data_IF_283579114238
#
_entry.id   IF_283579114238
#
_cell.length_a   1.000
_cell.length_b   1.000
_cell.length_c   1.000
_cell.angle_alpha   90.00
_cell.angle_beta   90.00
_cell.angle_gamma   90.00
#
_symmetry.space_group_name_H-M   'P 1'
#
loop_
_entity.id
_entity.type
_entity.pdbx_description
1 polymer ?
#
# COMPACT_ATOMS: atom_id res chain seq x y z
N UNK A 1 -68.34 5.61 -6.62
CA UNK A 1 -68.07 4.58 -5.53
C UNK A 1 -67.70 3.31 -6.13
N UNK A 2 -66.85 2.31 -5.26
CA UNK A 2 -65.53 1.50 -5.30
C UNK A 2 -65.72 0.44 -6.65
N UNK A 3 -64.45 0.62 -7.19
CA UNK A 3 -63.42 0.10 -7.78
C UNK A 3 -63.79 -1.59 -7.99
N UNK A 4 -63.75 -2.20 -9.47
CA UNK A 4 -63.49 -3.33 -9.55
C UNK A 4 -62.25 -4.22 -9.65
N UNK A 5 -62.74 -5.33 -8.76
CA UNK A 5 -61.53 -6.32 -8.68
C UNK A 5 -61.31 -7.16 -9.81
N UNK A 6 -59.90 -6.82 -10.78
CA UNK A 6 -59.12 -7.57 -11.80
C UNK A 6 -58.18 -8.51 -10.85
N UNK A 7 -58.17 -9.64 -10.58
CA UNK A 7 -56.64 -10.74 -10.67
C UNK A 7 -56.94 -11.17 -12.18
N UNK A 8 -55.76 -11.41 -12.89
CA UNK A 8 -55.19 -11.98 -14.08
C UNK A 8 -53.85 -11.99 -13.76
N UNK A 9 -53.57 -13.50 -13.84
CA UNK A 9 -52.40 -14.34 -13.69
C UNK A 9 -50.79 -14.09 -14.04
N UNK A 10 -50.27 -14.59 -13.22
CA UNK A 10 -48.86 -15.10 -13.50
C UNK A 10 -48.25 -15.43 -14.69
N UNK A 11 -47.34 -14.99 -14.89
CA UNK A 11 -46.47 -15.51 -16.15
C UNK A 11 -45.11 -15.36 -15.46
N UNK A 12 -44.62 -16.93 -15.11
CA UNK A 12 -43.35 -17.20 -14.53
C UNK A 12 -42.10 -17.14 -15.74
N UNK A 13 -41.38 -16.08 -16.13
CA UNK A 13 -40.27 -15.94 -16.72
C UNK A 13 -38.81 -15.89 -15.86
N UNK A 14 -38.80 -17.31 -15.52
CA UNK A 14 -37.66 -17.22 -14.51
C UNK A 14 -36.03 -16.79 -15.44
N UNK A 15 -36.16 -15.84 -15.59
CA UNK A 15 -34.72 -14.91 -16.46
C UNK A 15 -33.24 -15.59 -15.54
N UNK A 16 -33.20 -16.67 -15.61
CA UNK A 16 -31.69 -16.82 -14.99
C UNK A 16 -30.82 -15.90 -15.36
N UNK A 17 -30.65 -14.90 -14.28
CA UNK A 17 -29.52 -13.56 -14.72
C UNK A 17 -28.49 -14.57 -13.95
N UNK A 18 -27.88 -14.73 -15.29
CA UNK A 18 -26.15 -15.21 -15.29
C UNK A 18 -25.39 -14.19 -14.59
N UNK A 19 -24.91 -14.19 -13.03
CA UNK A 19 -24.07 -13.70 -12.45
C UNK A 19 -23.10 -12.74 -13.10
N UNK A 20 -23.37 -11.88 -13.81
CA UNK A 20 -22.03 -11.46 -14.17
C UNK A 20 -20.81 -11.83 -13.90
N UNK A 21 -20.11 -12.57 -15.03
CA UNK A 21 -18.39 -12.88 -14.46
C UNK A 21 -17.59 -11.78 -14.19
N UNK A 22 -17.11 -11.83 -13.25
CA UNK A 22 -16.10 -11.10 -12.81
C UNK A 22 -15.00 -10.97 -13.85
N UNK A 23 -15.14 -9.11 -13.98
CA UNK A 23 -14.08 -8.77 -15.03
C UNK A 23 -12.79 -9.37 -14.33
N UNK A 24 -12.19 -9.72 -15.02
CA UNK A 24 -10.92 -10.36 -14.43
C UNK A 24 -9.74 -8.80 -14.51
N UNK A 25 -9.44 -8.69 -13.32
CA UNK A 25 -8.64 -7.65 -13.01
C UNK A 25 -7.33 -7.57 -13.34
N UNK A 26 -6.53 -7.50 -14.60
CA UNK A 26 -5.13 -7.77 -14.91
C UNK A 26 -4.27 -6.89 -13.96
N UNK A 27 -3.44 -8.00 -13.01
CA UNK A 27 -2.63 -7.29 -11.77
C UNK A 27 -1.11 -7.51 -12.92
N UNK A 28 -0.40 -6.51 -12.74
CA UNK A 28 0.86 -6.63 -13.58
C UNK A 28 1.63 -7.22 -12.42
N UNK A 29 2.64 -8.35 -13.01
CA UNK A 29 3.47 -9.22 -12.54
C UNK A 29 4.43 -8.59 -11.74
N UNK A 30 4.88 -9.09 -10.66
CA UNK A 30 5.67 -8.06 -9.65
C UNK A 30 7.27 -8.38 -10.55
N UNK A 31 8.43 -7.97 -9.87
CA UNK A 31 9.53 -8.00 -10.41
C UNK A 31 10.42 -9.15 -9.95
N UNK A 32 10.34 -9.64 -8.87
CA UNK A 32 10.51 -10.95 -8.48
C UNK A 32 10.23 -11.68 -7.14
N UNK A 33 9.53 -11.32 -6.21
CA UNK A 33 8.68 -12.09 -5.12
C UNK A 33 7.49 -12.46 -5.63
N UNK A 34 7.06 -13.82 -5.98
CA UNK A 34 5.71 -14.16 -6.04
C UNK A 34 4.32 -14.28 -4.73
N UNK A 35 3.99 -13.30 -4.99
CA UNK A 35 2.87 -12.92 -3.84
C UNK A 35 2.02 -13.83 -3.95
N UNK A 36 1.37 -14.62 -5.01
CA UNK A 36 0.21 -15.55 -4.69
C UNK A 36 0.94 -16.68 -4.16
N UNK A 37 1.99 -17.16 -3.87
CA UNK A 37 2.45 -18.40 -3.00
C UNK A 37 2.07 -17.68 -1.65
N UNK A 38 1.68 -16.76 -1.05
CA UNK A 38 1.39 -15.89 0.66
C UNK A 38 0.24 -16.53 0.84
N UNK A 39 -0.90 -16.50 -0.16
CA UNK A 39 -2.31 -17.19 -0.46
C UNK A 39 -2.65 -17.68 -0.71
N UNK A 40 -1.75 -18.46 -1.01
CA UNK A 40 -2.93 -20.31 -1.17
C UNK A 40 -3.30 -20.80 -0.05
N UNK A 41 -4.49 -21.92 -0.71
CA UNK A 41 -5.09 -22.50 0.48
C UNK A 41 -4.12 -22.88 1.53
N UNK A 42 -3.25 -23.25 1.37
CA UNK A 42 -2.18 -23.95 2.33
C UNK A 42 -1.68 -22.75 3.37
N UNK A 43 -2.12 -21.35 2.81
CA UNK A 43 -1.61 -20.52 4.14
C UNK A 43 -2.24 -19.95 5.08
N UNK A 44 -3.53 -20.31 5.20
CA UNK A 44 -4.83 -20.33 6.06
C UNK A 44 -4.80 -20.99 7.26
N UNK A 45 -4.48 -20.72 8.39
CA UNK A 45 -5.16 -21.10 9.78
C UNK A 45 -6.12 -20.62 10.32
N UNK A 46 -6.48 -21.72 11.85
CA UNK A 46 -7.73 -20.94 12.43
C UNK A 46 -6.80 -19.75 13.46
N UNK A 47 -7.47 -18.96 13.83
CA UNK A 47 -7.90 -17.71 14.40
C UNK A 47 -6.82 -17.01 14.11
N UNK A 48 -7.00 -16.63 12.57
CA UNK A 48 -5.95 -15.79 11.76
C UNK A 48 -6.86 -14.43 11.26
N UNK A 49 -6.32 -13.56 11.00
CA UNK A 49 -7.28 -12.13 10.84
C UNK A 49 -6.47 -12.32 9.15
N UNK A 50 -7.06 -12.01 8.28
CA UNK A 50 -7.03 -11.94 6.39
C UNK A 50 -7.47 -10.97 6.38
N UNK A 51 -6.60 -9.87 5.66
CA UNK A 51 -7.05 -8.54 5.10
C UNK A 51 -7.70 -9.11 3.50
N UNK A 52 -8.81 -8.58 3.18
CA UNK A 52 -9.49 -8.80 1.52
C UNK A 52 -9.87 -7.71 0.83
N UNK A 53 -10.09 -7.87 -0.36
CA UNK A 53 -10.46 -6.74 -0.96
C UNK A 53 -11.54 -6.36 -1.17
N UNK A 54 -11.79 -4.77 -1.16
CA UNK A 54 -13.13 -3.97 -1.19
C UNK A 54 -13.50 -4.26 -3.02
N UNK A 55 -15.03 -3.62 -2.67
CA UNK A 55 -15.60 -3.58 -4.32
C UNK A 55 -15.63 -1.96 -4.93
N UNK A 56 -14.59 -1.15 -4.03
CA UNK A 56 -14.85 0.25 -4.31
C UNK A 56 -13.74 0.54 -5.37
N UNK A 57 -12.05 0.18 -5.39
CA UNK A 57 -11.23 0.63 -5.73
C UNK A 57 -10.43 -0.75 -5.83
N UNK A 58 -10.98 -1.88 -5.35
CA UNK A 58 -10.32 -3.18 -5.36
C UNK A 58 -8.86 -3.09 -4.46
N UNK A 59 -9.05 -2.27 -3.51
CA UNK A 59 -7.71 -2.99 -2.55
C UNK A 59 -8.20 -3.38 -0.93
N UNK A 60 -7.30 -4.01 -0.16
CA UNK A 60 -7.46 -4.80 0.43
C UNK A 60 -7.87 -4.07 2.32
N UNK A 61 -9.21 -3.34 2.07
CA UNK A 61 -9.54 -2.93 3.21
C UNK A 61 -10.73 -3.90 4.10
N UNK A 62 -10.90 -4.69 3.89
CA UNK A 62 -12.00 -5.43 4.41
C UNK A 62 -10.93 -6.78 5.39
N UNK A 63 -11.61 -6.79 6.50
CA UNK A 63 -10.70 -8.12 7.58
C UNK A 63 -12.01 -8.85 7.89
N UNK A 64 -11.27 -10.56 8.01
CA UNK A 64 -11.91 -11.67 7.99
C UNK A 64 -11.15 -12.14 9.02
N UNK A 65 -11.80 -12.58 10.39
CA UNK A 65 -11.09 -13.51 10.88
C UNK A 65 -11.55 -14.87 10.60
N UNK A 66 -10.65 -15.63 10.20
CA UNK A 66 -10.66 -16.82 10.19
C UNK A 66 -10.54 -17.74 11.40
N UNK A 67 -11.95 -18.48 11.92
CA UNK A 67 -12.36 -18.87 12.48
C UNK A 67 -12.04 -20.53 12.83
N UNK A 68 -11.74 -20.86 11.25
CA UNK A 68 -11.68 -22.31 11.12
C UNK A 68 -11.68 -22.57 9.71
N UNK A 69 -10.51 -23.67 9.29
CA UNK A 69 -10.15 -23.70 8.36
C UNK A 69 -10.77 -25.24 8.07
N UNK A 70 -12.05 -25.05 7.13
CA UNK A 70 -12.93 -26.59 7.23
C UNK A 70 -12.29 -27.41 5.97
N UNK A 71 -11.45 -27.20 5.23
CA UNK A 71 -11.20 -27.80 3.98
C UNK A 71 -10.42 -27.30 3.07
N UNK A 72 -9.07 -27.68 2.83
CA UNK A 72 -7.93 -27.16 1.64
C UNK A 72 -8.25 -27.50 -0.12
N UNK A 73 -9.38 -28.74 0.26
CA UNK A 73 -9.25 -29.48 -1.51
C UNK A 73 -10.70 -29.86 -1.38
N UNK A 74 -11.99 -29.27 -2.28
CA UNK A 74 -11.84 -27.48 -2.73
C UNK A 74 -12.07 -26.66 -0.81
N UNK A 75 -11.14 -25.86 -1.53
CA UNK A 75 -11.34 -24.91 -0.51
C UNK A 75 -12.29 -24.34 0.39
N UNK A 76 -12.26 -24.25 1.68
CA UNK A 76 -13.36 -23.79 2.74
C UNK A 76 -13.32 -23.88 3.90
N UNK A 77 -13.67 -22.97 4.32
CA UNK A 77 -13.14 -22.09 5.55
C UNK A 77 -14.65 -21.01 6.68
N UNK A 78 -14.77 -21.65 7.57
CA UNK A 78 -15.56 -20.63 8.23
C UNK A 78 -14.88 -19.45 8.99
N UNK A 79 -15.49 -18.09 8.51
CA UNK A 79 -14.89 -16.64 8.94
C UNK A 79 -15.94 -15.54 9.36
N UNK A 80 -15.80 -14.55 9.95
CA UNK A 80 -16.29 -14.04 10.71
C UNK A 80 -15.76 -12.25 10.00
N UNK A 81 -16.27 -11.30 9.49
CA UNK A 81 -16.31 -10.35 8.80
C UNK A 81 -16.00 -9.13 10.26
N UNK A 82 -14.94 -8.32 10.17
CA UNK A 82 -14.56 -7.62 10.93
C UNK A 82 -15.60 -6.05 10.67
N UNK A 83 -16.19 -5.70 11.33
CA UNK A 83 -16.73 -4.43 11.39
C UNK A 83 -16.33 -3.29 12.49
N UNK A 84 -16.54 -1.77 12.24
CA UNK A 84 -16.57 -1.31 13.46
C UNK A 84 -18.03 -0.31 12.65
N UNK A 85 -18.60 0.03 13.89
CA UNK A 85 -19.91 0.74 14.07
C UNK A 85 -19.12 2.73 14.37
N UNK A 86 -18.02 2.41 14.99
CA UNK A 86 -17.63 3.68 15.97
C UNK A 86 -16.37 3.92 15.58
N UNK A 87 -15.77 5.25 15.72
CA UNK A 87 -14.74 4.93 15.43
C UNK A 87 -13.79 6.10 16.35
N UNK A 88 -14.27 6.40 17.71
CA UNK A 88 -13.97 7.34 18.77
C UNK A 88 -12.87 6.74 19.64
N UNK A 89 -12.05 5.65 19.39
CA UNK A 89 -10.63 6.05 19.61
C UNK A 89 -9.84 6.47 19.13
N UNK A 90 -10.18 7.30 18.06
CA UNK A 90 -9.48 8.18 17.10
C UNK A 90 -9.87 9.80 17.08
N UNK A 91 -10.83 10.23 18.27
CA UNK A 91 -11.73 11.10 18.32
C UNK A 91 -12.71 11.07 18.01
N UNK A 92 -13.12 12.57 17.37
CA UNK A 92 -14.16 12.84 17.59
C UNK A 92 -14.61 13.26 16.02
N UNK A 93 -14.12 12.78 14.88
CA UNK A 93 -13.98 12.44 13.35
C UNK A 93 -15.31 11.99 13.47
N UNK A 94 -16.21 12.00 12.13
CA UNK A 94 -17.29 11.28 11.37
C UNK A 94 -17.04 9.99 10.80
N UNK A 95 -15.87 9.28 10.87
CA UNK A 95 -15.22 8.65 9.35
C UNK A 95 -16.15 7.28 8.97
N UNK A 96 -16.40 6.57 10.16
CA UNK A 96 -17.47 5.56 9.37
C UNK A 96 -18.89 5.58 8.84
N UNK A 97 -19.03 6.73 9.75
CA UNK A 97 -20.60 7.43 9.73
C UNK A 97 -20.59 8.43 8.12
N UNK A 98 -19.81 8.73 7.84
CA UNK A 98 -18.90 9.22 6.45
C UNK A 98 -19.14 8.09 5.48
N UNK A 99 -19.13 6.82 5.69
CA UNK A 99 -19.06 5.80 4.63
C UNK A 99 -17.68 5.18 4.49
N UNK A 100 -16.52 5.80 4.91
CA UNK A 100 -15.53 5.24 4.95
C UNK A 100 -14.93 3.97 5.17
N UNK A 101 -14.03 3.04 4.84
CA UNK A 101 -13.28 2.20 5.19
C UNK A 101 -12.42 2.74 6.23
N UNK A 102 -12.79 1.75 7.52
CA UNK A 102 -11.74 1.67 8.63
C UNK A 102 -10.68 0.55 8.63
N UNK A 103 -9.77 0.66 8.64
CA UNK A 103 -8.86 -0.14 8.54
C UNK A 103 -7.21 -0.31 9.42
N UNK A 104 -7.60 0.45 10.73
CA UNK A 104 -6.63 0.12 11.74
C UNK A 104 -7.60 0.68 12.53
N UNK A 105 -7.62 0.29 14.07
CA UNK A 105 -7.87 0.53 15.50
C UNK A 105 -8.71 -0.64 15.64
N UNK A 106 -10.00 -0.52 16.04
CA UNK A 106 -10.52 -1.33 17.19
C UNK A 106 -11.72 -2.51 16.29
N UNK A 107 -12.30 -3.43 15.88
CA UNK A 107 -12.97 -3.93 14.93
C UNK A 107 -13.95 -4.98 16.15
N UNK A 108 -15.33 -5.13 15.62
CA UNK A 108 -15.99 -6.05 16.37
C UNK A 108 -16.38 -7.51 15.35
N UNK A 109 -16.15 -8.17 16.35
CA UNK A 109 -16.43 -10.00 14.96
C UNK A 109 -18.01 -9.77 14.74
N UNK A 110 -18.34 -10.19 13.40
CA UNK A 110 -19.59 -10.13 12.84
C UNK A 110 -19.81 -11.23 13.24
N UNK A 111 -20.96 -12.02 12.08
CA UNK A 111 -22.00 -13.23 12.18
C UNK A 111 -20.76 -14.33 11.03
N UNK A 112 -20.98 -15.35 11.42
CA UNK A 112 -20.18 -16.27 10.91
C UNK A 112 -21.10 -16.47 9.46
N UNK A 113 -19.76 -16.79 8.45
CA UNK A 113 -20.24 -16.99 7.18
C UNK A 113 -19.14 -18.25 6.59
N UNK A 114 -19.27 -18.70 5.55
CA UNK A 114 -18.26 -19.94 4.90
C UNK A 114 -17.79 -19.15 3.30
N UNK A 115 -16.75 -18.82 3.55
CA UNK A 115 -15.81 -18.69 2.88
C UNK A 115 -15.54 -19.95 1.33
N UNK A 116 -15.18 -19.82 0.43
CA UNK A 116 -14.91 -21.09 -0.60
C UNK A 116 -13.95 -20.74 -1.27
N UNK A 117 -13.36 -19.33 -1.76
CA UNK A 117 -12.48 -19.10 -2.74
C UNK A 117 -11.18 -18.00 -2.00
N UNK A 118 -10.27 -18.56 -1.85
CA UNK A 118 -8.97 -17.49 -1.24
C UNK A 118 -8.38 -16.51 -2.28
N UNK A 119 -9.08 -16.20 -3.61
CA UNK A 119 -8.69 -15.10 -4.30
C UNK A 119 -9.14 -13.97 -3.58
N UNK A 120 -10.64 -14.17 -2.55
CA UNK A 120 -10.92 -12.74 -1.58
C UNK A 120 -9.93 -12.39 -0.83
N UNK A 121 -9.47 -13.00 -0.65
CA UNK A 121 -7.94 -12.45 0.28
C UNK A 121 -7.28 -11.80 -0.10
N UNK A 122 -6.15 -10.48 0.56
CA UNK A 122 -4.77 -10.07 0.15
C UNK A 122 -3.84 -11.05 0.68
N UNK A 123 -3.67 -10.78 2.21
CA UNK A 123 -2.77 -10.96 3.23
C UNK A 123 -3.23 -11.05 4.60
N UNK A 124 -2.30 -12.40 5.30
CA UNK A 124 -2.65 -12.41 6.70
C UNK A 124 -2.02 -11.07 7.06
N UNK A 125 -3.01 -10.38 8.51
CA UNK A 125 -2.46 -8.97 9.32
C UNK A 125 -2.38 -9.54 10.37
N UNK A 126 -1.63 -8.64 11.38
CA UNK A 126 -0.86 -8.72 12.60
C UNK A 126 -2.15 -8.14 13.37
N UNK A 127 -3.17 -8.86 14.59
CA UNK A 127 -3.62 -8.66 15.36
C UNK A 127 -3.42 -8.73 16.92
N UNK A 128 -4.48 -8.19 17.77
CA UNK A 128 -4.23 -8.63 19.32
C UNK A 128 -5.81 -8.64 19.66
N UNK A 129 -5.69 -9.24 20.70
CA UNK A 129 -7.31 -8.90 21.20
C UNK A 129 -7.20 -7.71 22.29
N UNK A 130 -8.60 -7.08 22.20
CA UNK A 130 -9.02 -6.12 22.72
C UNK A 130 -9.80 -6.05 23.76
N UNK A 131 -10.34 -5.28 24.05
CA UNK A 131 -11.42 -5.28 25.28
C UNK A 131 -12.48 -5.87 25.08
N UNK A 132 -13.49 -6.33 26.04
CA UNK A 132 -14.55 -7.23 25.47
C UNK A 132 -14.28 -7.63 24.15
N UNK A 133 -13.64 -8.82 23.59
CA UNK A 133 -12.89 -9.49 22.96
C UNK A 133 -12.99 -9.00 21.24
N UNK A 134 -12.99 -7.65 21.23
CA UNK A 134 -12.76 -6.49 20.34
C UNK A 134 -11.32 -7.60 19.46
N UNK A 135 -11.29 -7.29 18.22
CA UNK A 135 -9.88 -7.61 17.63
C UNK A 135 -9.12 -6.04 17.04
N UNK A 136 -8.08 -5.99 17.39
CA UNK A 136 -7.64 -4.72 17.08
C UNK A 136 -6.24 -4.61 15.90
N UNK A 137 -6.46 -4.15 15.27
CA UNK A 137 -5.38 -4.16 13.95
C UNK A 137 -4.70 -3.00 13.57
N UNK A 138 -3.51 -2.73 14.07
CA UNK A 138 -2.74 -1.23 13.93
C UNK A 138 -1.48 -1.67 13.48
N UNK A 139 -0.86 -0.11 12.22
CA UNK A 139 -0.04 -0.97 11.59
C UNK A 139 1.36 -0.72 12.71
N UNK A 140 2.47 -1.78 12.33
CA UNK A 140 3.32 -2.81 12.85
C UNK A 140 4.66 -1.60 12.49
N UNK A 141 5.71 -2.10 12.86
CA UNK A 141 6.98 -1.40 12.23
C UNK A 141 7.52 -2.29 11.44
N UNK A 142 8.21 -2.20 10.16
CA UNK A 142 8.24 -2.63 9.26
C UNK A 142 7.20 -2.81 8.26
N UNK A 143 6.03 -2.85 8.56
CA UNK A 143 4.60 -2.45 7.56
C UNK A 143 5.07 -1.67 6.28
N UNK A 144 4.38 -1.54 5.07
CA UNK A 144 3.91 -1.19 4.09
C UNK A 144 2.71 -0.94 4.67
N UNK A 145 2.20 0.60 4.30
CA UNK A 145 0.60 0.81 4.04
C UNK A 145 0.69 2.25 3.03
N UNK A 146 -0.42 2.16 2.44
CA UNK A 146 -0.95 3.30 1.79
C UNK A 146 -1.41 3.73 2.68
N UNK A 147 -1.32 5.14 2.54
CA UNK A 147 -1.66 6.52 3.06
C UNK A 147 -2.57 7.46 1.80
N UNK A 148 -4.23 7.78 2.44
CA UNK A 148 -4.57 8.52 1.75
C UNK A 148 -3.93 9.91 1.59
N UNK A 149 -3.30 10.42 0.00
CA UNK A 149 -2.56 11.57 0.15
C UNK A 149 -3.26 12.93 0.30
N UNK A 150 -4.40 12.95 -0.11
CA UNK A 150 -5.43 14.05 -0.09
C UNK A 150 -5.92 13.92 1.37
N UNK A 151 -5.91 13.37 2.03
CA UNK A 151 -6.74 13.46 3.60
C UNK A 151 -6.61 14.56 3.95
N UNK A 152 -8.00 14.46 4.51
CA UNK A 152 -8.76 15.81 5.27
C UNK A 152 -9.56 15.17 6.14
N UNK A 153 -9.90 15.93 7.47
CA UNK A 153 -10.65 15.81 8.49
C UNK A 153 -12.30 15.93 8.27
N UNK A 154 -12.42 17.09 7.08
CA UNK A 154 -13.40 17.46 6.51
C UNK A 154 -14.15 16.60 5.20
N UNK A 155 -13.15 15.33 5.19
CA UNK A 155 -13.85 14.46 4.24
C UNK A 155 -14.85 13.64 4.40
N UNK A 156 -15.94 13.65 3.77
CA UNK A 156 -17.66 13.05 3.76
C UNK A 156 -17.86 12.30 2.84
N UNK A 157 -19.06 12.19 2.31
CA UNK A 157 -19.71 11.44 1.80
C UNK A 157 -19.92 11.96 0.20
N UNK A 158 -19.61 13.37 0.13
CA UNK A 158 -19.78 13.84 -1.35
C UNK A 158 -18.31 14.15 -1.63
N UNK A 159 -17.29 13.45 -0.95
CA UNK A 159 -15.93 13.87 -1.22
C UNK A 159 -15.86 12.51 -2.53
N UNK A 160 -15.18 13.57 -3.49
CA UNK A 160 -15.05 13.02 -5.39
C UNK A 160 -14.04 11.43 -4.67
N UNK A 161 -14.06 10.55 -5.90
CA UNK A 161 -13.62 9.38 -5.92
C UNK A 161 -12.42 9.50 -6.16
N UNK A 162 -11.60 10.53 -6.93
CA UNK A 162 -10.69 10.81 -7.72
C UNK A 162 -9.44 11.47 -6.35
N UNK A 163 -9.99 12.35 -6.10
CA UNK A 163 -9.80 13.03 -4.46
C UNK A 163 -9.59 11.82 -3.69
N UNK A 164 -10.00 10.76 -3.29
CA UNK A 164 -9.95 9.75 -2.37
C UNK A 164 -9.10 8.43 -2.86
N UNK A 165 -8.84 8.16 -3.79
CA UNK A 165 -8.65 7.30 -4.68
C UNK A 165 -7.11 7.44 -5.01
N UNK A 166 -6.13 8.38 -4.14
CA UNK A 166 -4.51 8.75 -4.10
C UNK A 166 -4.01 8.38 -3.03
N UNK A 167 -3.05 7.64 -3.33
CA UNK A 167 -2.18 7.04 -2.29
C UNK A 167 0.06 7.55 -2.51
N UNK A 168 -0.15 7.32 -0.79
CA UNK A 168 1.28 7.81 -0.98
C UNK A 168 1.99 6.30 -0.21
N UNK A 169 2.91 5.37 -0.65
CA UNK A 169 3.17 4.15 -0.01
C UNK A 169 4.09 4.75 1.09
N UNK A 170 4.18 4.23 2.46
CA UNK A 170 4.70 4.29 3.69
C UNK A 170 5.42 2.88 3.97
N UNK A 171 6.88 3.50 4.58
CA UNK A 171 7.31 2.18 5.81
C UNK A 171 6.77 3.14 6.96
N UNK A 172 6.20 2.23 8.10
CA UNK A 172 6.15 2.08 9.25
C UNK A 172 7.63 1.83 9.88
N UNK A 173 8.20 2.92 10.78
CA UNK A 173 9.86 2.56 11.43
C UNK A 173 8.85 2.70 13.00
N UNK A 174 7.84 2.47 13.79
CA UNK A 174 8.01 2.27 15.02
C UNK A 174 5.81 2.23 15.13
N UNK A 175 5.94 1.27 16.29
CA UNK A 175 4.26 0.75 16.62
C UNK A 175 3.61 1.83 17.04
N UNK A 176 2.36 1.49 16.69
CA UNK A 176 1.45 2.55 17.42
C UNK A 176 1.21 2.80 19.15
N UNK A 177 1.11 4.01 18.96
CA UNK A 177 1.41 4.78 20.70
C UNK A 177 0.34 5.51 20.80
N UNK A 178 -0.53 5.71 21.76
CA UNK A 178 -1.35 6.56 22.08
C UNK A 178 -1.22 7.94 22.27
N UNK A 179 -0.26 8.00 22.66
CA UNK A 179 0.24 9.48 22.98
C UNK A 179 1.43 10.25 21.72
N UNK A 180 1.83 9.42 21.41
CA UNK A 180 2.65 9.75 20.32
C UNK A 180 2.27 9.34 18.60
N UNK A 181 2.04 8.54 18.34
CA UNK A 181 1.30 8.17 17.36
C UNK A 181 2.00 7.40 16.31
N UNK A 182 2.07 7.26 15.22
CA UNK A 182 3.21 6.51 14.41
C UNK A 182 3.97 7.37 13.89
N UNK A 183 5.59 6.98 13.14
CA UNK A 183 6.36 7.79 12.27
C UNK A 183 6.40 6.65 11.39
N UNK A 184 6.27 7.28 10.12
CA UNK A 184 6.07 6.54 9.37
C UNK A 184 7.48 7.08 7.89
N UNK A 185 8.02 7.02 6.87
CA UNK A 185 8.73 7.37 6.10
C UNK A 185 8.01 7.08 4.62
N UNK A 186 8.30 7.95 3.96
CA UNK A 186 7.63 7.61 2.30
C UNK A 186 8.32 6.41 1.40
N UNK A 187 7.72 6.18 0.72
CA UNK A 187 8.53 5.17 -0.23
C UNK A 187 8.87 5.49 -1.74
N UNK A 188 9.73 5.53 -2.33
CA UNK A 188 10.49 6.47 -3.05
C UNK A 188 9.95 4.89 -4.50
N UNK A 189 9.62 5.37 -5.26
CA UNK A 189 9.64 4.48 -6.82
C UNK A 189 11.08 4.56 -7.18
N UNK A 190 11.30 3.03 -7.08
CA UNK A 190 12.46 2.85 -8.03
C UNK A 190 12.63 2.71 -9.54
N UNK A 191 12.93 3.89 -10.39
CA UNK A 191 13.46 3.67 -12.00
C UNK A 191 14.20 1.96 -12.30
N UNK A 192 13.30 1.95 -13.35
CA UNK A 192 13.54 0.69 -13.36
C UNK A 192 12.80 -0.51 -13.63
N UNK A 193 11.86 -0.54 -12.53
CA UNK A 193 11.70 -1.72 -11.67
C UNK A 193 10.06 -1.22 -12.05
N UNK A 194 9.27 -2.12 -12.18
CA UNK A 194 7.39 -1.70 -11.70
C UNK A 194 7.02 -1.91 -10.22
N UNK A 195 7.71 -2.99 -9.08
CA UNK A 195 6.98 -3.30 -7.79
C UNK A 195 8.39 -2.95 -6.75
N UNK A 196 9.53 -2.62 -7.14
CA UNK A 196 10.41 -2.00 -6.38
C UNK A 196 10.25 -0.33 -5.79
N UNK A 197 10.48 -0.62 -4.75
CA UNK A 197 10.58 0.67 -3.59
C UNK A 197 11.52 1.08 -2.63
N UNK A 198 11.92 2.01 -2.36
CA UNK A 198 13.22 2.27 -1.29
C UNK A 198 12.84 3.49 -0.18
N UNK A 199 12.54 2.97 0.80
CA UNK A 199 12.55 4.61 1.81
C UNK A 199 13.50 5.21 1.94
N UNK A 200 12.87 6.71 1.87
CA UNK A 200 13.47 8.12 1.90
C UNK A 200 14.05 8.35 3.11
N UNK A 201 15.12 7.69 3.39
CA UNK A 201 15.47 7.52 4.81
C UNK A 201 16.22 9.19 5.48
N UNK A 202 15.97 9.77 4.43
CA UNK A 202 15.91 11.56 5.20
C UNK A 202 15.62 11.63 6.53
N UNK A 203 15.61 12.32 7.49
CA UNK A 203 15.34 12.34 8.73
C UNK A 203 13.97 13.70 8.73
N UNK A 204 14.51 14.28 7.58
CA UNK A 204 13.40 15.38 7.18
C UNK A 204 12.39 15.19 7.16
N UNK A 205 12.41 14.09 6.20
CA UNK A 205 10.63 12.88 5.57
C UNK A 205 10.15 11.95 6.48
N UNK A 206 10.33 11.81 8.07
CA UNK A 206 9.70 11.26 8.57
C UNK A 206 8.43 11.93 9.17
N UNK A 207 7.33 11.35 8.97
CA UNK A 207 6.30 11.87 9.39
C UNK A 207 5.56 11.07 10.03
N UNK A 208 5.12 12.06 11.31
CA UNK A 208 4.46 11.49 12.60
C UNK A 208 3.05 11.91 11.98
N UNK A 209 2.45 10.61 12.70
CA UNK A 209 0.75 10.46 12.16
C UNK A 209 0.27 10.14 13.74
N UNK A 210 -0.54 11.25 14.20
CA UNK A 210 -0.82 11.39 15.19
C UNK A 210 -2.13 10.36 15.92
N UNK A 211 -2.46 9.96 17.08
CA UNK A 211 -3.96 9.64 17.26
C UNK A 211 -4.72 9.92 16.53
N UNK A 212 -5.41 11.27 16.17
CA UNK A 212 -6.34 11.96 15.32
C UNK A 212 -6.24 11.68 14.09
N UNK A 213 -5.53 11.73 13.23
CA UNK A 213 -4.96 11.38 12.11
C UNK A 213 -4.58 9.75 11.80
N UNK A 214 -4.94 8.58 12.43
CA UNK A 214 -4.89 7.66 12.46
C UNK A 214 -6.11 6.85 11.02
N UNK A 215 -6.86 7.37 10.61
CA UNK A 215 -7.72 7.41 9.58
C UNK A 215 -7.01 7.86 8.05
N UNK A 216 -6.13 8.03 8.10
CA UNK A 216 -4.84 8.54 6.74
C UNK A 216 -4.29 6.92 6.45
N UNK A 217 -4.33 6.26 7.15
CA UNK A 217 -3.78 4.11 6.75
C UNK A 217 -5.24 4.13 5.91
N UNK A 218 -5.11 3.88 4.89
CA UNK A 218 -6.16 3.50 3.81
C UNK A 218 -5.97 1.61 4.13
N UNK A 219 -4.63 1.30 3.64
CA UNK A 219 -4.63 -0.46 3.91
C UNK A 219 -3.25 -0.74 3.95
N UNK A 220 -2.84 -2.07 4.18
CA UNK A 220 -1.67 -2.70 4.01
C UNK A 220 -1.44 -3.40 3.00
N UNK A 221 -0.43 -3.15 3.03
CA UNK A 221 0.84 -3.58 1.18
C UNK A 221 1.61 -4.85 1.90
N UNK A 222 1.11 -5.56 1.28
CA UNK A 222 2.05 -6.78 1.31
C UNK A 222 3.59 -6.93 0.82
N UNK A 223 4.58 -6.47 1.22
CA UNK A 223 5.79 -6.15 0.79
C UNK A 223 6.67 -7.27 1.26
N UNK A 224 8.12 -7.63 0.26
CA UNK A 224 9.18 -8.36 0.22
C UNK A 224 10.30 -7.69 0.28
N UNK A 225 11.15 -7.66 1.67
CA UNK A 225 12.51 -7.18 1.44
C UNK A 225 13.37 -7.86 0.64
N UNK A 226 13.94 -7.31 -0.33
CA UNK A 226 14.84 -7.53 -0.98
C UNK A 226 16.19 -7.84 -0.58
N UNK A 227 16.69 -8.91 -0.57
CA UNK A 227 18.20 -9.67 -0.26
C UNK A 227 19.03 -9.34 -0.97
N UNK A 228 19.04 -9.24 -2.18
CA UNK A 228 19.94 -8.63 -3.93
C UNK A 228 20.42 -10.50 -4.14
N UNK A 229 19.70 -11.51 -3.81
CA UNK A 229 20.15 -12.53 -4.61
C UNK A 229 19.33 -12.95 -5.57
N UNK A 230 17.87 -12.22 -5.40
CA UNK A 230 16.45 -13.00 -6.10
C UNK A 230 16.97 -12.99 -7.30
N UNK A 231 17.94 -12.07 -7.96
CA UNK A 231 18.46 -11.81 -9.32
C UNK A 231 19.67 -10.63 -9.33
N UNK A 232 20.70 -10.75 -10.93
CA UNK A 232 21.29 -9.91 -10.52
C UNK A 232 21.78 -8.55 -10.42
N UNK A 233 20.67 -7.77 -11.04
CA UNK A 233 19.74 -6.41 -11.09
C UNK A 233 18.76 -6.35 -9.47
N UNK A 234 18.80 -7.35 -8.88
CA UNK A 234 17.84 -7.25 -7.01
C UNK A 234 18.63 -5.89 -6.26
N UNK A 235 17.97 -4.86 -5.91
CA UNK A 235 18.32 -4.12 -5.23
C UNK A 235 18.33 -4.59 -3.51
N UNK A 236 19.38 -5.07 -2.75
CA UNK A 236 19.50 -5.15 -1.30
C UNK A 236 18.83 -4.06 -0.84
N UNK A 237 18.10 -4.70 0.53
CA UNK A 237 17.33 -3.65 1.16
C UNK A 237 16.58 -2.87 0.95
N UNK A 238 15.53 -2.89 -0.41
CA UNK A 238 14.68 -2.54 -0.71
C UNK A 238 13.09 -3.15 -0.63
N UNK A 239 11.99 -2.38 -0.71
CA UNK A 239 10.72 -3.18 -0.86
C UNK A 239 10.60 -3.41 -1.95
N UNK A 240 9.78 -5.12 -2.19
CA UNK A 240 9.05 -5.51 -3.50
C UNK A 240 7.79 -5.06 -2.66
N UNK A 241 6.61 -4.21 -3.55
CA UNK A 241 5.38 -4.20 -3.28
C UNK A 241 4.34 -5.09 -3.77
N UNK A 242 3.28 -5.87 -3.56
CA UNK A 242 2.37 -6.54 -4.20
C UNK A 242 1.25 -5.70 -5.36
N UNK A 243 1.60 -5.79 -6.34
CA UNK A 243 0.79 -5.41 -7.77
C UNK A 243 -0.59 -4.95 -7.22
N UNK A 244 -1.01 -6.54 -6.54
CA UNK A 244 -2.53 -6.43 -6.72
C UNK A 244 -3.43 -5.56 -5.45
N UNK A 245 -2.29 -4.98 -4.54
CA UNK A 245 -2.84 -4.24 -3.45
C UNK A 245 -1.47 -2.62 -3.51
N UNK A 246 -1.47 -2.38 -4.97
CA UNK A 246 -0.55 -1.59 -4.97
C UNK A 246 -1.47 -0.65 -6.46
N UNK A 247 -1.51 1.00 -6.41
CA UNK A 247 -2.57 1.59 -7.61
C UNK A 247 -1.69 1.66 -8.34
N UNK A 248 -2.22 1.22 -9.82
CA UNK A 248 -1.51 0.94 -10.64
C UNK A 248 -0.48 2.44 -11.77
N UNK A 249 -1.06 3.09 -11.19
CA UNK A 249 -0.25 4.51 -11.57
C UNK A 249 1.37 4.60 -10.65
N UNK A 250 1.34 3.81 -10.19
CA UNK A 250 2.51 3.55 -8.99
C UNK A 250 3.26 2.55 -9.57
N UNK A 251 2.78 2.02 -10.34
CA UNK A 251 3.42 0.43 -11.38
C UNK A 251 4.13 0.27 -12.66
N UNK A 252 3.99 2.14 -13.17
CA UNK A 252 4.17 2.13 -14.44
C UNK A 252 6.17 2.56 -14.02
N UNK A 253 6.83 1.74 -15.05
CA UNK A 253 8.25 1.74 -14.95
C UNK A 253 8.73 3.19 -15.64
N UNK A 254 8.96 4.37 -14.85
CA UNK A 254 9.85 5.54 -14.81
C UNK A 254 10.77 4.87 -15.71
N UNK A 255 10.88 5.61 -17.09
CA UNK A 255 11.80 5.15 -18.08
C UNK A 255 13.09 6.38 -17.87
N UNK A 256 13.86 6.33 -17.67
CA UNK A 256 14.92 7.15 -17.22
C UNK A 256 15.00 8.35 -18.92
N UNK A 257 14.69 9.24 -18.77
CA UNK A 257 14.19 10.25 -19.81
C UNK A 257 14.90 11.15 -19.60
N UNK A 258 16.51 10.60 -20.11
CA UNK A 258 17.22 12.04 -20.55
C UNK A 258 16.70 13.20 -21.01
N UNK A 259 15.71 13.85 -20.93
CA UNK A 259 15.48 14.98 -21.12
C UNK A 259 16.14 15.89 -21.07
N UNK A 260 16.92 16.17 -21.53
CA UNK A 260 17.68 17.85 -21.47
C UNK A 260 16.55 18.19 -22.35
N UNK A 261 16.43 19.56 -21.84
CA UNK A 261 15.45 20.31 -22.56
C UNK A 261 16.29 20.76 -24.01
N UNK A 262 16.34 20.43 -25.41
CA UNK A 262 17.04 21.00 -26.38
C UNK A 262 16.40 22.66 -26.17
N UNK A 263 17.28 23.44 -25.90
CA UNK A 263 16.74 24.91 -26.50
C UNK A 263 17.18 24.97 -28.07
N UNK A 264 16.26 24.99 -28.35
CA UNK A 264 16.18 25.56 -30.08
C UNK A 264 16.69 27.27 -30.17
N UNK A 265 17.81 27.14 -30.08
CA UNK A 265 18.58 28.55 -30.59
C UNK A 265 18.45 28.48 -32.10
N UNK A 266 17.39 29.39 -32.19
CA UNK A 266 17.00 30.27 -33.62
C UNK A 266 17.96 31.11 -33.54
N UNK A 267 18.96 31.18 -34.32
CA UNK A 267 20.35 32.44 -34.72
C UNK A 267 19.41 33.99 -35.43
N UNK A 268 19.99 34.55 -35.36
CA UNK A 268 20.52 35.67 -36.39
C UNK A 268 21.78 36.39 -35.85
N UNK A 269 22.89 36.54 -36.76
CA UNK A 269 24.31 36.86 -36.83
C UNK A 269 23.99 38.29 -36.82
N UNK A 270 24.96 39.46 -36.60
CA UNK A 270 25.82 39.99 -37.04
C UNK A 270 26.79 41.14 -36.28
N UNK A 271 28.11 41.25 -35.70
CA UNK A 271 28.84 42.03 -35.56
C UNK A 271 29.44 42.35 -34.62
N UNK A 272 30.81 42.99 -34.97
CA UNK A 272 31.57 43.55 -34.10
C UNK A 272 32.67 42.99 -33.52
N UNK A 273 34.30 42.60 -33.95
CA UNK A 273 35.74 42.91 -34.02
C UNK A 273 36.18 42.55 -32.47
N UNK A 274 37.05 41.93 -32.71
CA UNK A 274 38.86 41.88 -31.77
C UNK A 274 38.67 41.94 -30.78
N UNK A 275 39.62 41.24 -29.86
CA UNK A 275 41.56 40.70 -29.89
C UNK A 275 41.48 39.37 -29.64
N UNK A 276 42.88 39.30 -29.77
CA UNK A 276 43.70 37.96 -29.31
C UNK A 276 44.37 38.43 -28.04
N UNK A 277 44.61 37.20 -27.20
CA UNK A 277 45.33 37.22 -26.43
C UNK A 277 45.85 35.43 -26.17
N UNK A 278 47.26 34.92 -26.10
CA UNK A 278 47.19 33.81 -26.29
C UNK A 278 48.29 33.34 -24.97
N UNK A 279 48.46 32.01 -24.86
CA UNK A 279 49.19 31.48 -23.45
C UNK A 279 48.52 30.54 -22.19
N UNK A 280 48.67 29.73 -21.83
CA UNK A 280 49.58 28.28 -21.91
C UNK A 280 49.46 27.26 -21.45
N UNK A 281 49.57 26.17 -21.93
CA UNK A 281 49.24 24.92 -21.42
C UNK A 281 50.93 24.33 -20.55
N UNK A 282 50.55 23.65 -19.42
CA UNK A 282 52.14 22.82 -18.62
C UNK A 282 50.73 22.09 -18.05
N UNK A 283 50.27 20.84 -17.49
CA UNK A 283 51.13 19.31 -16.78
C UNK A 283 51.54 19.74 -15.88
N UNK A 284 51.45 18.84 -14.35
CA UNK A 284 51.06 18.02 -14.07
C UNK A 284 51.62 17.76 -12.89
N UNK A 285 50.82 16.44 -11.81
CA UNK A 285 51.45 15.83 -10.89
C UNK A 285 52.06 16.46 -9.36
N UNK A 286 51.00 15.63 -7.87
CA UNK A 286 52.11 14.85 -7.33
C UNK A 286 51.26 14.94 -6.06
N UNK A 287 50.46 13.51 -5.50
CA UNK A 287 50.79 13.03 -4.98
C UNK A 287 51.06 12.86 -3.30
N UNK A 288 50.08 11.86 -2.80
CA UNK A 288 50.18 11.39 -1.81
C UNK A 288 51.07 11.99 -0.31
N UNK A 289 49.81 11.87 0.82
CA UNK A 289 50.22 11.67 1.92
C UNK A 289 48.78 11.63 2.98
N UNK A 290 48.49 10.68 3.30
CA UNK A 290 48.84 9.81 5.07
C UNK A 290 48.58 8.51 4.49
N UNK A 291 49.20 7.77 5.04
CA UNK A 291 48.73 5.99 5.81
C UNK A 291 49.88 6.07 6.38
N UNK A 292 49.82 5.88 8.55
CA UNK A 292 50.37 5.51 9.08
C UNK A 292 50.01 5.40 10.61
N UNK A 293 49.24 4.68 10.95
CA UNK A 293 49.12 4.40 12.54
C UNK A 293 47.95 3.28 12.71
N UNK A 294 47.93 2.44 12.81
CA UNK A 294 49.04 1.54 13.80
C UNK A 294 48.81 2.08 15.30
N UNK A 295 48.59 1.08 16.45
CA UNK A 295 48.19 0.14 16.55
C UNK A 295 47.80 -0.36 17.41
N UNK A 296 47.10 -0.94 18.32
CA UNK A 296 47.19 -1.61 19.51
C UNK A 296 46.50 -0.77 20.40
N UNK A 297 45.58 -1.53 22.24
CA UNK A 297 45.86 -2.81 22.63
C UNK A 297 44.76 -2.67 22.99
N UNK A 298 43.46 -3.83 23.28
CA UNK A 298 42.95 -5.00 24.39
C UNK A 298 42.98 -4.44 25.58
N UNK A 299 42.11 -5.01 26.42
CA UNK A 299 41.35 -5.38 27.64
C UNK A 299 41.41 -4.89 29.01
N UNK A 300 40.06 -4.20 29.54
CA UNK A 300 39.90 -4.53 30.83
C UNK A 300 38.57 -4.33 31.19
#
# INVERSE_FOLDING_TARGET
>A
MKGVKKAVNASANDAYQEDPVPESMNVPDPDFHNFDQDRTENCFGDNEVWAAYDADDGMPRFYALINKVLSREPFKVRLSWLNSKTNSEFGPMEWVASGFYKTCGEFRIGRYETGKSVNSFSHKVQWSKGPRGSVQIFPKKGDVWALYRNWSPDWNENTPDDVIHKYDMVLVLDDYNEEQGISVVPLIKVAGFKTVFRPDLNSEKVIRITREEMFRFSHQVPSHLLTGEEAQNAPKGYQELDPAATPLELLQTLTETNEVPSIQNGGEVNGGSSQNVQETKTSETTDRILKSREEGIVES
#
